data_IF_066119245342
#
_entry.id   IF_066119245342
#
_cell.length_a   1.000
_cell.length_b   1.000
_cell.length_c   1.000
_cell.angle_alpha   90.00
_cell.angle_beta   90.00
_cell.angle_gamma   90.00
#
_symmetry.space_group_name_H-M   'P 1'
#
loop_
_entity.id
_entity.type
_entity.pdbx_description
1 polymer ?
#
# COMPACT_ATOMS: atom_id res chain seq x y z
N UNK A 1 -19.47 -3.77 68.65
CA UNK A 1 -20.25 -4.17 67.25
C UNK A 1 -19.49 -3.05 66.38
N UNK A 2 -18.51 -2.25 66.70
CA UNK A 2 -17.83 -2.01 65.37
C UNK A 2 -16.46 -2.72 65.01
N UNK A 3 -16.00 -3.66 65.77
CA UNK A 3 -14.60 -4.40 65.37
C UNK A 3 -15.07 -5.70 64.78
N UNK A 4 -15.95 -6.20 64.81
CA UNK A 4 -16.48 -7.33 63.89
C UNK A 4 -16.89 -7.17 62.37
N UNK A 5 -17.27 -6.51 61.85
CA UNK A 5 -17.10 -5.99 60.56
C UNK A 5 -16.14 -5.39 59.59
N UNK A 6 -14.90 -5.47 60.43
CA UNK A 6 -13.85 -5.43 59.57
C UNK A 6 -12.74 -6.52 59.26
N UNK A 7 -13.09 -7.32 60.17
CA UNK A 7 -12.73 -8.85 60.39
C UNK A 7 -13.06 -9.37 58.83
N UNK A 8 -14.79 -8.99 58.78
CA UNK A 8 -15.48 -9.77 57.63
C UNK A 8 -15.40 -9.16 56.18
N UNK A 9 -15.02 -7.61 55.82
CA UNK A 9 -14.84 -7.16 54.87
C UNK A 9 -13.16 -7.74 54.24
N UNK A 10 -11.74 -7.87 55.31
CA UNK A 10 -11.02 -8.00 54.67
C UNK A 10 -10.55 -9.69 54.63
N UNK A 11 -11.67 -10.75 55.17
CA UNK A 11 -11.84 -11.99 54.51
C UNK A 11 -12.72 -12.45 53.22
N UNK A 12 -13.28 -11.35 53.12
CA UNK A 12 -14.67 -11.16 51.56
C UNK A 12 -13.76 -10.89 50.17
N UNK A 13 -12.97 -10.10 50.93
CA UNK A 13 -11.54 -9.18 50.09
C UNK A 13 -10.76 -10.36 49.78
N UNK A 14 -10.06 -11.27 49.89
CA UNK A 14 -9.03 -12.42 50.21
C UNK A 14 -10.28 -13.49 49.35
N UNK A 15 -11.29 -13.69 48.90
CA UNK A 15 -12.18 -14.29 48.50
C UNK A 15 -12.56 -14.43 46.91
N UNK A 16 -12.30 -12.79 46.64
CA UNK A 16 -12.29 -12.33 45.81
C UNK A 16 -11.34 -12.28 44.67
N UNK A 17 -9.81 -12.50 44.86
CA UNK A 17 -8.88 -13.06 44.01
C UNK A 17 -9.40 -13.78 43.15
N UNK A 18 -9.95 -13.69 41.85
CA UNK A 18 -9.90 -14.49 40.50
C UNK A 18 -8.83 -15.30 40.69
N UNK A 19 -8.51 -16.33 40.70
CA UNK A 19 -7.51 -17.06 40.10
C UNK A 19 -7.12 -17.15 39.13
N UNK A 20 -6.04 -15.81 39.39
CA UNK A 20 -5.13 -15.36 37.95
C UNK A 20 -4.32 -16.49 37.35
N UNK A 21 -4.92 -17.19 36.07
CA UNK A 21 -4.74 -18.25 35.64
C UNK A 21 -3.35 -17.21 35.01
N UNK A 22 -2.45 -17.50 35.19
CA UNK A 22 -1.02 -17.26 34.36
C UNK A 22 -1.09 -17.42 33.40
N UNK A 23 -0.91 -17.69 31.90
CA UNK A 23 -0.98 -17.98 30.84
C UNK A 23 0.12 -19.00 31.01
N UNK A 24 0.63 -20.05 30.40
CA UNK A 24 1.77 -20.48 30.52
C UNK A 24 2.81 -19.77 29.43
N UNK A 25 4.20 -19.79 29.89
CA UNK A 25 4.69 -18.77 29.11
C UNK A 25 5.56 -19.91 28.11
N UNK A 26 5.34 -19.37 26.87
CA UNK A 26 5.49 -19.85 25.51
C UNK A 26 6.85 -19.90 25.33
N UNK A 27 7.68 -19.08 26.23
CA UNK A 27 9.24 -19.29 26.46
C UNK A 27 9.97 -20.04 26.74
N UNK A 28 9.35 -20.95 27.83
CA UNK A 28 10.18 -22.10 28.51
C UNK A 28 10.03 -23.59 27.26
N UNK A 29 8.76 -23.28 26.75
CA UNK A 29 8.57 -24.61 25.27
C UNK A 29 10.00 -24.12 24.70
N UNK A 30 9.46 -23.22 23.87
CA UNK A 30 11.07 -22.43 23.14
C UNK A 30 12.44 -23.07 23.44
N UNK A 31 12.89 -22.60 24.89
CA UNK A 31 13.76 -22.87 25.49
C UNK A 31 14.23 -24.58 25.53
N UNK A 32 12.85 -24.96 25.48
CA UNK A 32 13.53 -26.91 25.96
C UNK A 32 13.18 -27.78 24.45
N UNK A 33 12.65 -27.19 23.57
CA UNK A 33 13.38 -27.35 21.95
C UNK A 33 14.60 -27.05 21.31
N UNK A 34 15.55 -28.34 21.47
CA UNK A 34 16.62 -28.74 20.71
C UNK A 34 16.77 -27.72 19.21
N UNK A 35 17.74 -27.10 18.85
CA UNK A 35 18.10 -26.60 17.70
C UNK A 35 18.00 -27.25 16.57
N UNK A 36 17.15 -26.94 15.54
CA UNK A 36 16.68 -27.61 14.55
C UNK A 36 15.33 -28.41 14.82
N UNK A 37 14.70 -28.06 16.06
CA UNK A 37 13.89 -29.30 16.55
C UNK A 37 12.55 -28.34 15.78
N UNK A 38 11.18 -29.00 16.24
CA UNK A 38 9.84 -28.94 16.37
C UNK A 38 9.09 -28.80 17.27
N UNK A 39 8.86 -27.20 17.79
CA UNK A 39 8.00 -27.35 18.84
C UNK A 39 6.46 -27.54 18.33
N UNK A 40 5.76 -28.46 19.06
CA UNK A 40 3.82 -28.43 18.28
C UNK A 40 3.27 -27.87 20.15
N UNK A 41 3.24 -27.27 20.34
CA UNK A 41 2.46 -27.21 21.86
C UNK A 41 1.34 -27.19 21.84
N UNK A 42 0.29 -27.94 22.58
CA UNK A 42 -0.88 -28.30 22.90
C UNK A 42 -1.68 -27.06 22.85
N UNK A 43 -3.03 -27.04 22.28
CA UNK A 43 -3.91 -25.82 21.76
C UNK A 43 -3.73 -25.53 23.06
N UNK A 44 -3.91 -23.98 22.66
CA UNK A 44 -4.07 -22.99 24.16
C UNK A 44 -3.41 -21.59 23.79
N UNK A 45 -3.87 -21.30 24.86
CA UNK A 45 -3.03 -19.37 25.29
C UNK A 45 -1.69 -19.47 25.95
N UNK A 46 -1.12 -18.32 25.74
CA UNK A 46 0.62 -18.98 26.19
C UNK A 46 0.95 -17.16 26.30
N UNK A 47 1.62 -17.01 27.76
CA UNK A 47 2.32 -15.44 27.70
C UNK A 47 3.73 -15.90 26.80
N UNK A 48 3.64 -14.18 26.36
CA UNK A 48 4.86 -13.54 25.73
C UNK A 48 5.71 -12.96 26.68
N UNK A 49 6.61 -12.41 26.52
CA UNK A 49 7.40 -12.33 25.34
C UNK A 49 7.78 -13.63 24.80
N UNK A 50 8.43 -13.86 23.90
CA UNK A 50 8.61 -14.99 23.03
C UNK A 50 10.35 -14.51 22.04
N UNK A 51 11.28 -15.01 22.77
CA UNK A 51 12.59 -14.61 21.74
C UNK A 51 13.35 -15.79 21.30
N UNK A 52 13.10 -16.43 19.86
CA UNK A 52 13.58 -17.57 19.36
C UNK A 52 15.38 -17.17 19.28
N UNK A 53 16.33 -17.70 19.58
CA UNK A 53 17.41 -17.27 19.70
C UNK A 53 18.53 -18.35 19.20
N UNK A 54 17.64 -19.74 18.49
CA UNK A 54 18.25 -20.95 18.60
C UNK A 54 16.89 -21.47 17.23
N UNK A 55 17.86 -22.26 15.75
CA UNK A 55 16.81 -22.37 14.72
C UNK A 55 16.07 -23.26 15.04
N UNK A 56 14.68 -23.22 14.93
CA UNK A 56 13.42 -24.38 15.22
C UNK A 56 12.83 -24.18 14.29
N UNK A 57 11.32 -24.58 14.41
CA UNK A 57 9.93 -24.76 14.10
C UNK A 57 9.07 -24.84 14.99
N UNK A 58 8.12 -23.50 14.78
CA UNK A 58 7.08 -23.91 15.88
C UNK A 58 6.01 -23.42 14.96
N UNK A 59 5.26 -24.72 15.09
CA UNK A 59 3.98 -25.15 14.83
C UNK A 59 2.48 -24.79 15.63
N UNK A 60 1.88 -24.08 15.33
CA UNK A 60 0.73 -23.78 16.66
C UNK A 60 -0.55 -24.55 15.43
N UNK A 61 -0.15 -24.72 14.57
CA UNK A 61 -1.65 -26.01 13.99
C UNK A 61 -3.16 -24.81 13.74
N UNK A 62 -2.66 -23.64 14.30
CA UNK A 62 -4.18 -22.09 14.08
C UNK A 62 -4.46 -22.27 15.94
N UNK A 63 -4.01 -23.18 16.47
CA UNK A 63 -4.79 -23.16 17.49
C UNK A 63 -3.94 -22.69 18.83
N UNK A 64 -2.67 -22.42 18.57
CA UNK A 64 -2.01 -21.97 19.32
C UNK A 64 -1.55 -20.67 19.46
N UNK A 65 -2.21 -19.57 20.67
CA UNK A 65 -2.36 -18.07 20.79
C UNK A 65 -0.79 -18.18 22.01
N UNK A 66 -0.31 -16.91 20.98
CA UNK A 66 0.74 -15.82 22.18
C UNK A 66 0.00 -14.91 22.36
N UNK A 67 -0.08 -14.43 23.81
CA UNK A 67 -0.25 -13.48 24.16
C UNK A 67 0.52 -12.59 24.91
N UNK A 68 1.13 -11.00 23.87
CA UNK A 68 1.82 -10.04 24.73
C UNK A 68 1.35 -9.62 26.14
N UNK A 69 0.28 -9.80 26.08
CA UNK A 69 -0.25 -9.05 27.87
C UNK A 69 -0.89 -7.72 27.79
N UNK A 70 -0.36 -6.56 26.56
CA UNK A 70 -0.05 -5.30 25.81
C UNK A 70 0.97 -4.62 26.59
N UNK A 71 2.21 -5.09 26.59
CA UNK A 71 3.18 -5.07 26.98
C UNK A 71 4.48 -5.32 26.06
N UNK A 72 5.64 -4.56 25.27
CA UNK A 72 6.53 -4.98 24.30
C UNK A 72 6.36 -5.28 23.26
N UNK A 73 7.05 -5.76 22.79
CA UNK A 73 6.96 -6.74 21.37
C UNK A 73 6.84 -7.95 21.81
N UNK A 74 5.80 -8.97 21.10
CA UNK A 74 4.95 -10.14 21.72
C UNK A 74 6.23 -11.35 21.08
N UNK A 75 6.64 -11.26 20.10
CA UNK A 75 7.61 -12.14 19.19
C UNK A 75 8.72 -11.90 18.57
N UNK A 76 9.89 -12.08 18.78
CA UNK A 76 11.06 -11.90 18.35
C UNK A 76 11.89 -12.84 18.17
N UNK A 77 12.41 -12.79 17.02
CA UNK A 77 13.01 -13.95 16.18
C UNK A 77 14.42 -13.58 15.35
N UNK A 78 15.87 -14.17 16.55
CA UNK A 78 17.02 -13.72 16.05
C UNK A 78 17.77 -14.76 14.98
N UNK A 79 17.43 -16.09 15.07
CA UNK A 79 17.76 -17.32 15.14
C UNK A 79 17.19 -17.38 13.51
N UNK A 80 18.69 -17.58 12.07
CA UNK A 80 18.47 -17.68 10.88
C UNK A 80 17.73 -19.04 10.59
N UNK A 81 16.90 -19.17 9.40
CA UNK A 81 16.44 -20.26 9.62
C UNK A 81 15.53 -20.84 9.62
N UNK A 82 15.10 -20.27 11.15
CA UNK A 82 13.66 -20.82 11.73
C UNK A 82 12.09 -21.07 10.65
N UNK A 83 11.21 -21.35 11.37
CA UNK A 83 9.53 -21.53 10.74
C UNK A 83 9.10 -21.31 11.97
N UNK A 84 7.95 -20.08 11.48
CA UNK A 84 6.86 -19.97 12.44
C UNK A 84 5.83 -19.76 11.93
N UNK A 85 4.77 -21.02 11.83
CA UNK A 85 3.45 -21.24 11.29
C UNK A 85 2.37 -21.55 12.00
N UNK A 86 1.49 -21.07 11.63
CA UNK A 86 -0.16 -21.35 12.37
C UNK A 86 -0.02 -20.91 13.81
N UNK A 87 0.28 -19.85 13.85
CA UNK A 87 0.43 -19.29 15.47
C UNK A 87 -0.42 -17.99 14.97
N UNK A 88 -1.55 -17.76 16.50
CA UNK A 88 -1.88 -16.69 16.41
C UNK A 88 -1.42 -15.27 17.92
N UNK A 89 -0.77 -14.28 16.81
CA UNK A 89 0.03 -13.68 17.65
C UNK A 89 -1.12 -12.50 17.92
N UNK A 90 -1.16 -12.03 19.40
CA UNK A 90 -1.99 -11.40 19.89
C UNK A 90 -1.38 -10.10 20.72
N UNK A 91 -1.82 -8.47 21.14
CA UNK A 91 -2.00 -7.82 22.67
C UNK A 91 -0.34 -7.44 22.29
N UNK A 92 0.18 -7.03 21.43
CA UNK A 92 1.93 -6.32 21.75
C UNK A 92 1.76 -4.87 22.68
N UNK A 93 2.20 -4.26 23.34
CA UNK A 93 2.39 -3.12 23.47
C UNK A 93 1.89 -1.97 22.81
N UNK A 94 2.31 -0.54 23.38
CA UNK A 94 1.91 0.58 22.71
C UNK A 94 2.86 1.56 22.48
N UNK A 95 4.00 1.38 22.82
CA UNK A 95 4.63 2.29 21.94
C UNK A 95 5.72 2.52 20.87
N UNK A 96 5.08 3.57 20.41
CA UNK A 96 5.55 3.58 19.02
C UNK A 96 7.49 4.20 18.87
N UNK A 97 7.44 4.63 20.00
CA UNK A 97 9.30 4.82 19.93
C UNK A 97 10.02 3.46 20.21
N UNK A 98 9.83 2.23 20.64
CA UNK A 98 10.11 1.04 21.36
C UNK A 98 9.98 0.21 19.54
N UNK A 99 8.73 0.53 19.28
CA UNK A 99 8.56 -0.15 18.11
C UNK A 99 7.58 -1.24 18.39
N UNK A 100 6.51 -1.51 19.48
CA UNK A 100 6.17 -2.50 20.34
C UNK A 100 5.65 -3.30 18.95
N UNK A 101 5.85 -4.58 18.92
CA UNK A 101 5.32 -5.52 17.69
C UNK A 101 4.73 -6.59 18.30
N UNK A 102 4.00 -7.04 16.90
CA UNK A 102 3.21 -8.75 17.08
C UNK A 102 4.80 -9.44 16.57
N UNK A 103 5.31 -9.36 15.81
CA UNK A 103 6.35 -10.63 15.15
C UNK A 103 7.72 -8.92 15.02
N UNK A 104 8.68 -8.99 15.27
CA UNK A 104 9.79 -8.55 15.44
C UNK A 104 10.93 -9.40 14.53
N UNK A 105 11.15 -9.45 13.53
CA UNK A 105 12.49 -10.08 12.46
C UNK A 105 13.85 -9.57 12.70
N UNK A 106 14.98 -9.87 12.93
CA UNK A 106 16.10 -9.88 13.66
C UNK A 106 16.86 -10.78 12.82
N UNK A 107 16.78 -11.92 11.73
CA UNK A 107 17.13 -12.47 10.85
C UNK A 107 16.90 -12.89 9.82
N UNK A 108 17.36 -13.74 9.04
CA UNK A 108 17.45 -14.29 7.64
C UNK A 108 17.10 -15.87 7.71
N UNK A 109 16.89 -16.19 6.20
CA UNK A 109 16.24 -16.93 5.35
C UNK A 109 14.67 -17.91 6.64
N UNK A 110 14.11 -16.84 7.21
CA UNK A 110 13.04 -17.44 8.24
C UNK A 110 11.61 -17.12 7.30
N UNK A 111 10.85 -18.40 7.03
CA UNK A 111 9.01 -18.57 7.09
C UNK A 111 8.86 -18.21 7.79
N UNK A 112 8.14 -16.88 7.67
CA UNK A 112 6.74 -16.70 8.43
C UNK A 112 5.42 -17.11 8.07
N UNK A 113 4.68 -18.43 7.73
CA UNK A 113 3.37 -18.93 6.83
C UNK A 113 2.45 -18.88 8.16
N UNK A 114 1.33 -18.46 7.23
CA UNK A 114 -0.26 -19.00 8.06
C UNK A 114 -0.18 -18.26 9.26
N UNK A 115 0.39 -17.48 9.63
CA UNK A 115 0.22 -16.53 10.91
C UNK A 115 -1.15 -15.80 10.94
N UNK A 116 -1.85 -15.21 12.19
CA UNK A 116 -2.77 -14.14 12.66
C UNK A 116 -2.28 -13.49 13.68
N UNK A 117 -2.18 -12.43 13.19
CA UNK A 117 -1.20 -11.17 13.88
C UNK A 117 -2.58 -9.84 14.14
N UNK A 118 -2.67 -9.56 15.85
CA UNK A 118 -4.79 -9.11 15.57
C UNK A 118 -4.24 -8.11 16.87
N UNK A 119 -4.48 -6.93 17.02
CA UNK A 119 -4.47 -6.04 18.39
C UNK A 119 -3.08 -5.92 18.77
N UNK A 120 -1.94 -5.69 17.65
CA UNK A 120 -0.90 -4.97 18.13
C UNK A 120 -0.27 -3.39 17.43
N UNK A 121 0.21 -3.35 18.10
CA UNK A 121 0.73 -1.54 17.36
C UNK A 121 1.06 -2.19 15.95
N UNK A 122 2.75 -2.63 16.19
CA UNK A 122 3.23 -2.79 14.43
C UNK A 122 2.84 -4.37 14.26
N UNK A 123 2.68 -4.91 13.25
CA UNK A 123 2.23 -6.28 12.57
C UNK A 123 3.86 -7.21 13.05
N UNK A 124 3.86 -6.89 11.70
CA UNK A 124 5.51 -7.99 11.51
C UNK A 124 6.23 -6.85 11.25
N UNK A 125 7.60 -6.46 11.57
CA UNK A 125 8.40 -5.46 11.42
C UNK A 125 9.42 -6.20 11.32
N UNK A 126 10.56 -6.07 10.21
CA UNK A 126 11.96 -6.63 9.86
C UNK A 126 12.86 -5.70 10.20
N UNK A 127 14.09 -5.74 10.23
CA UNK A 127 14.94 -5.18 11.09
C UNK A 127 16.02 -5.69 10.10
N UNK A 128 16.67 -5.28 9.63
CA UNK A 128 18.07 -6.10 8.72
C UNK A 128 18.05 -7.41 8.84
N UNK A 129 17.05 -7.67 8.33
CA UNK A 129 16.66 -9.00 7.54
C UNK A 129 16.52 -9.31 5.88
N UNK A 130 17.16 -10.46 6.00
CA UNK A 130 17.40 -10.71 4.02
C UNK A 130 16.71 -11.71 4.15
N UNK A 131 16.38 -12.27 2.44
CA UNK A 131 15.88 -13.81 2.23
C UNK A 131 14.99 -14.61 3.00
N UNK A 132 13.89 -13.60 3.83
CA UNK A 132 12.62 -14.29 4.23
C UNK A 132 11.44 -14.11 3.38
N UNK A 133 10.53 -15.30 3.76
CA UNK A 133 9.56 -15.74 3.01
C UNK A 133 8.76 -14.92 4.36
N UNK A 134 7.42 -14.61 4.44
CA UNK A 134 6.14 -13.96 4.60
C UNK A 134 5.12 -13.86 3.68
N UNK A 135 4.52 -15.41 4.11
CA UNK A 135 3.34 -16.12 3.49
C UNK A 135 2.09 -16.46 4.01
N UNK A 136 1.14 -15.90 3.45
CA UNK A 136 -0.67 -16.52 3.92
C UNK A 136 -0.88 -15.83 5.01
N UNK A 137 -0.33 -14.65 5.74
CA UNK A 137 -0.35 -14.51 7.00
C UNK A 137 -1.55 -13.29 7.24
N UNK A 138 -2.56 -13.25 8.06
CA UNK A 138 -3.48 -12.16 8.16
C UNK A 138 -2.84 -11.22 9.15
N UNK A 139 -3.03 -9.73 8.81
CA UNK A 139 -2.17 -8.35 9.26
C UNK A 139 -3.16 -7.72 10.15
N UNK A 140 -3.34 -7.46 11.16
CA UNK A 140 -4.44 -5.83 11.74
C UNK A 140 -3.63 -5.52 13.09
N UNK A 141 -3.68 -3.93 12.97
CA UNK A 141 -3.59 -3.29 14.37
C UNK A 141 -4.71 -3.53 14.58
N UNK A 142 -4.57 -2.67 16.06
CA UNK A 142 -5.49 -2.36 17.07
C UNK A 142 -6.57 -1.33 16.42
N UNK A 143 -7.86 -1.48 17.21
CA UNK A 143 -9.03 -0.39 16.81
C UNK A 143 -9.17 0.89 16.91
N UNK A 144 -7.71 1.62 16.85
CA UNK A 144 -7.53 3.11 16.97
C UNK A 144 -7.99 3.39 15.36
N UNK A 145 -8.17 4.84 15.79
CA UNK A 145 -8.27 6.20 14.84
C UNK A 145 -6.86 5.67 13.51
N UNK A 146 -6.80 5.95 12.27
CA UNK A 146 -6.00 5.47 11.51
C UNK A 146 -4.96 6.00 11.58
N UNK A 147 -4.39 7.00 12.22
CA UNK A 147 -3.22 7.54 12.38
C UNK A 147 -2.61 7.51 13.62
N UNK A 148 -3.24 6.99 14.68
CA UNK A 148 -2.94 5.78 15.72
C UNK A 148 -2.42 4.69 15.65
N UNK A 149 -2.56 3.94 14.77
CA UNK A 149 -2.32 2.69 14.43
C UNK A 149 -1.20 2.56 14.03
N UNK A 150 -0.11 1.56 14.40
CA UNK A 150 1.12 0.94 13.68
C UNK A 150 0.91 0.80 12.31
N UNK A 151 2.47 0.44 11.85
CA UNK A 151 2.74 -0.07 10.65
C UNK A 151 1.93 -1.86 10.55
N UNK A 152 1.54 -2.19 9.49
CA UNK A 152 1.29 -4.12 10.00
C UNK A 152 2.14 -4.46 9.02
N UNK A 153 3.29 -3.89 8.31
CA UNK A 153 4.77 -4.75 7.70
C UNK A 153 5.29 -3.53 7.49
N UNK A 154 6.63 -3.41 8.02
CA UNK A 154 7.77 -2.56 8.19
C UNK A 154 9.08 -3.09 7.45
N UNK A 155 9.41 -2.94 6.26
CA UNK A 155 11.20 -3.19 6.52
C UNK A 155 11.89 -1.87 6.24
N UNK A 156 13.11 -2.60 7.17
CA UNK A 156 13.91 -1.36 7.70
C UNK A 156 15.00 -1.80 7.68
N UNK A 157 16.15 -1.17 6.34
CA UNK A 157 17.40 -2.19 6.05
C UNK A 157 17.21 -3.96 5.54
N UNK A 158 15.67 -3.68 5.02
CA UNK A 158 15.76 -5.30 4.51
C UNK A 158 15.80 -5.65 2.99
N UNK A 159 16.51 -6.58 2.85
CA UNK A 159 16.16 -7.13 1.06
C UNK A 159 16.15 -8.26 0.77
N UNK A 160 15.48 -8.82 -0.23
CA UNK A 160 15.47 -9.58 -1.18
C UNK A 160 14.91 -10.45 -0.22
N UNK A 161 13.16 -10.03 0.74
CA UNK A 161 12.24 -10.59 0.84
C UNK A 161 11.01 -11.10 0.13
N UNK A 162 10.46 -12.23 0.37
CA UNK A 162 9.27 -12.35 -0.09
C UNK A 162 7.97 -12.10 0.59
N UNK A 163 7.10 -11.50 0.20
CA UNK A 163 5.94 -11.33 0.64
C UNK A 163 4.60 -11.54 -0.05
N UNK A 164 3.97 -12.68 0.32
CA UNK A 164 3.48 -13.32 -0.28
C UNK A 164 1.64 -13.76 -0.02
N UNK A 165 1.03 -13.51 -0.90
CA UNK A 165 -0.62 -13.91 -0.46
C UNK A 165 -0.71 -13.58 1.24
N UNK A 166 -0.27 -12.11 1.51
CA UNK A 166 -0.59 -11.94 2.75
C UNK A 166 -2.01 -11.19 3.03
N UNK A 167 -2.66 -11.10 4.00
CA UNK A 167 -4.01 -9.84 3.94
C UNK A 167 -3.82 -8.98 4.87
N UNK A 168 -3.20 -7.76 4.70
CA UNK A 168 -3.28 -6.73 5.30
C UNK A 168 -4.29 -5.37 5.86
N UNK A 169 -5.06 -5.34 6.71
CA UNK A 169 -5.67 -4.66 6.74
C UNK A 169 -6.15 -4.25 7.84
N UNK A 170 -6.81 -2.90 8.26
CA UNK A 170 -7.12 -1.85 9.42
C UNK A 170 -5.85 -1.28 10.19
N UNK A 171 -4.73 -1.46 9.46
CA UNK A 171 -3.48 -0.95 9.52
C UNK A 171 -3.21 0.60 9.57
N UNK A 172 -2.00 1.56 9.96
CA UNK A 172 -1.97 2.62 9.21
C UNK A 172 -1.16 2.69 7.93
N UNK A 173 0.08 1.78 7.74
CA UNK A 173 -0.03 1.89 6.52
C UNK A 173 1.36 0.62 6.28
N UNK A 174 2.17 -0.01 5.61
CA UNK A 174 2.71 -0.97 4.99
C UNK A 174 4.18 -0.24 4.62
N UNK A 175 5.27 0.13 5.23
CA UNK A 175 6.16 1.07 5.37
C UNK A 175 7.53 -0.07 4.83
N UNK A 176 8.04 0.27 3.91
CA UNK A 176 9.53 -0.60 3.14
C UNK A 176 10.09 0.86 3.22
N UNK A 177 11.39 0.80 3.53
CA UNK A 177 12.50 1.96 3.86
C UNK A 177 13.61 2.04 3.79
N UNK A 178 14.60 2.24 3.20
CA UNK A 178 15.65 1.65 2.81
C UNK A 178 16.02 -0.02 2.41
N UNK A 179 15.34 -0.44 1.99
CA UNK A 179 14.82 -2.09 1.92
C UNK A 179 14.73 -2.15 0.20
N UNK A 180 16.01 -2.32 -0.70
CA UNK A 180 15.72 -2.61 -1.56
C UNK A 180 15.29 -4.21 -2.47
N UNK A 181 15.09 -4.41 -3.52
CA UNK A 181 14.74 -5.62 -3.98
C UNK A 181 13.82 -6.95 -3.36
N UNK A 182 13.12 -6.19 -3.01
CA UNK A 182 12.06 -7.16 -2.00
C UNK A 182 10.97 -6.96 -3.04
N UNK A 183 10.12 -8.12 -2.65
CA UNK A 183 9.18 -8.82 -4.05
C UNK A 183 7.71 -8.94 -3.02
N UNK A 184 6.75 -8.10 -3.68
CA UNK A 184 5.20 -8.27 -2.97
C UNK A 184 4.32 -8.42 -3.88
N UNK A 185 4.25 -10.10 -3.76
CA UNK A 185 2.76 -10.24 -4.86
C UNK A 185 1.75 -10.66 -4.13
N UNK A 186 0.80 -11.14 -4.90
CA UNK A 186 -0.78 -11.46 -4.94
C UNK A 186 -1.17 -11.61 -3.49
N UNK A 187 -1.00 -10.09 -2.58
CA UNK A 187 -1.43 -10.12 -1.50
C UNK A 187 -2.96 -8.91 -1.20
N UNK A 188 -3.31 -9.27 -0.42
CA UNK A 188 -4.99 -8.08 -0.53
C UNK A 188 -5.06 -7.19 0.84
N UNK A 189 -4.73 -5.91 0.32
CA UNK A 189 -4.35 -4.85 1.17
C UNK A 189 -5.23 -3.94 0.98
N UNK A 190 -5.92 -3.50 2.62
CA UNK A 190 -7.29 -2.84 2.20
C UNK A 190 -7.53 -2.07 3.57
N UNK A 191 -8.37 -1.00 3.52
CA UNK A 191 -8.66 -0.12 4.93
C UNK A 191 -7.78 0.54 5.88
N UNK A 192 -6.33 0.46 5.19
CA UNK A 192 -5.38 1.23 5.80
C UNK A 192 -5.02 2.75 4.90
N UNK A 193 -4.55 3.18 5.92
CA UNK A 193 -4.24 4.96 5.65
C UNK A 193 -3.33 4.89 4.00
N UNK A 194 -2.07 4.04 4.10
CA UNK A 194 -1.52 4.31 2.79
C UNK A 194 -1.65 2.36 2.41
N UNK A 195 -1.88 1.93 1.20
CA UNK A 195 -1.41 1.00 1.16
C UNK A 195 0.16 0.29 0.88
N UNK A 196 1.08 1.62 0.27
CA UNK A 196 2.52 0.75 0.80
C UNK A 196 2.85 2.09 0.59
N UNK A 197 3.67 2.40 1.21
CA UNK A 197 5.27 3.09 1.21
C UNK A 197 6.24 3.10 0.95
N UNK A 198 7.17 3.18 0.11
CA UNK A 198 8.37 2.96 -0.67
C UNK A 198 9.40 4.27 -0.36
N UNK A 199 10.35 4.19 0.35
CA UNK A 199 11.18 5.49 0.79
C UNK A 199 12.99 4.64 0.62
N UNK A 200 13.42 5.37 -0.51
CA UNK A 200 14.79 4.92 -0.61
C UNK A 200 14.93 3.25 -1.02
N UNK A 201 14.29 2.78 -1.76
CA UNK A 201 13.88 1.61 -1.79
C UNK A 201 14.04 1.11 -3.08
N UNK A 202 15.05 1.29 -3.78
CA UNK A 202 14.73 1.06 -5.60
C UNK A 202 14.90 -0.57 -6.12
N UNK A 203 14.91 -1.08 -6.60
CA UNK A 203 14.42 -2.47 -7.35
C UNK A 203 13.28 -3.45 -6.92
N UNK A 204 12.38 -2.91 -6.14
CA UNK A 204 11.09 -3.83 -5.59
C UNK A 204 10.07 -4.09 -6.90
N UNK A 205 9.95 -5.11 -6.79
CA UNK A 205 8.41 -5.86 -7.27
C UNK A 205 7.78 -5.86 -6.67
N UNK A 206 6.19 -5.40 -7.29
CA UNK A 206 5.08 -5.08 -7.13
C UNK A 206 4.03 -5.57 -7.64
N UNK A 207 3.41 -7.01 -8.00
CA UNK A 207 3.16 -7.78 -9.13
C UNK A 207 2.12 -8.89 -8.32
N UNK A 208 0.84 -8.55 -8.88
CA UNK A 208 -0.48 -9.27 -8.90
C UNK A 208 -1.53 -8.70 -7.77
N UNK A 209 -1.16 -7.61 -7.47
CA UNK A 209 -1.81 -7.21 -5.73
C UNK A 209 -2.88 -7.04 -5.86
N UNK A 210 -4.02 -7.18 -5.30
CA UNK A 210 -5.50 -6.19 -5.03
C UNK A 210 -5.35 -5.08 -3.90
N UNK A 211 -5.21 -3.93 -4.44
CA UNK A 211 -5.51 -3.17 -3.17
C UNK A 211 -6.76 -1.84 -3.43
N UNK A 212 -7.09 -2.11 -2.09
CA UNK A 212 -8.65 -1.40 -2.60
C UNK A 212 -8.90 -0.40 -0.91
N UNK A 213 -9.66 0.44 -1.21
CA UNK A 213 -10.56 0.83 0.13
C UNK A 213 -9.58 1.49 0.97
N UNK A 214 -7.94 1.49 0.47
CA UNK A 214 -6.75 2.29 1.31
C UNK A 214 -7.27 4.11 1.44
N UNK A 215 -6.74 5.18 1.63
CA UNK A 215 -6.68 6.37 1.51
C UNK A 215 -5.95 6.56 0.45
N UNK A 216 -4.48 5.66 0.45
CA UNK A 216 -4.08 6.35 -0.82
C UNK A 216 -3.13 4.71 -0.81
N UNK A 217 -3.11 4.38 -2.45
CA UNK A 217 -2.88 2.81 -2.44
C UNK A 217 -0.92 2.60 -2.28
N UNK A 218 -0.14 3.45 -4.03
CA UNK A 218 1.52 3.18 -3.47
C UNK A 218 1.86 4.32 -3.41
N UNK A 219 2.50 4.75 -2.53
CA UNK A 219 3.98 6.04 -2.60
C UNK A 219 5.07 5.32 -3.19
N UNK A 220 5.85 6.09 -3.79
CA UNK A 220 7.07 5.65 -4.30
C UNK A 220 7.76 7.17 -3.70
N UNK A 221 8.99 7.08 -3.34
CA UNK A 221 9.94 8.18 -3.30
C UNK A 221 11.25 7.67 -3.33
N UNK A 222 12.15 8.29 -4.10
CA UNK A 222 13.64 8.22 -4.42
C UNK A 222 13.50 6.59 -4.23
N UNK A 223 12.92 5.83 -5.20
CA UNK A 223 13.10 4.33 -5.04
C UNK A 223 12.79 4.37 -6.79
N UNK A 224 14.02 4.30 -7.37
CA UNK A 224 14.11 3.76 -8.47
C UNK A 224 14.05 2.42 -8.98
N UNK A 225 13.30 1.87 -10.44
CA UNK A 225 13.53 0.41 -10.80
C UNK A 225 12.68 -0.12 -10.57
N UNK A 226 11.19 0.69 -9.59
CA UNK A 226 10.51 -0.31 -9.22
C UNK A 226 9.26 -0.94 -10.70
N UNK A 227 9.42 -1.99 -10.55
CA UNK A 227 8.23 -2.98 -11.09
C UNK A 227 6.99 -3.11 -10.17
N UNK A 228 5.84 -2.28 -10.50
CA UNK A 228 4.24 -2.05 -10.41
C UNK A 228 3.30 -2.63 -11.46
N UNK A 229 3.00 -4.18 -11.25
CA UNK A 229 2.69 -5.04 -12.37
C UNK A 229 1.00 -5.56 -12.02
N UNK A 230 0.57 -5.51 -13.03
CA UNK A 230 -0.81 -6.55 -12.97
C UNK A 230 -1.54 -6.28 -11.70
N UNK A 231 -1.14 -5.72 -11.10
CA UNK A 231 -2.05 -5.45 -9.77
C UNK A 231 -3.88 -3.90 -10.47
N UNK A 232 -4.42 -4.65 -9.12
CA UNK A 232 -5.95 -4.38 -9.01
C UNK A 232 -5.99 -2.86 -7.75
N UNK A 233 -6.10 -1.73 -8.06
CA UNK A 233 -6.35 -0.68 -7.18
C UNK A 233 -7.59 0.00 -7.58
N UNK A 234 -8.69 0.06 -6.04
CA UNK A 234 -9.89 0.49 -6.19
C UNK A 234 -10.64 1.04 -5.00
N UNK A 235 -11.19 2.01 -5.40
CA UNK A 235 -11.85 2.92 -4.41
C UNK A 235 -11.03 3.87 -3.43
N UNK A 236 -10.06 4.32 -3.82
CA UNK A 236 -9.42 5.14 -3.20
C UNK A 236 -10.18 6.70 -3.09
N UNK A 237 -11.15 7.09 -2.64
CA UNK A 237 -11.96 8.24 -3.27
C UNK A 237 -11.92 9.14 -2.04
N UNK A 238 -10.58 9.44 -1.37
CA UNK A 238 -10.36 9.92 -0.20
C UNK A 238 -9.60 11.67 -1.38
N UNK A 239 -9.93 12.86 -0.60
CA UNK A 239 -9.87 13.96 -1.54
C UNK A 239 -7.83 14.39 -1.85
N UNK A 240 -7.37 13.65 -1.37
CA UNK A 240 -6.01 13.65 -1.57
C UNK A 240 -4.98 12.32 -1.77
N UNK A 241 -6.52 11.58 -2.15
CA UNK A 241 -5.69 9.96 -1.96
C UNK A 241 -5.79 9.87 -3.73
N UNK A 242 -4.47 8.83 -3.87
CA UNK A 242 -4.24 8.01 -5.33
C UNK A 242 -4.16 6.83 -5.36
N UNK A 243 -4.07 6.46 -6.23
CA UNK A 243 -4.00 4.90 -6.37
C UNK A 243 -2.47 4.97 -6.51
N UNK A 244 -1.65 5.64 -7.28
CA UNK A 244 0.05 5.57 -7.22
C UNK A 244 0.48 7.04 -7.56
N UNK A 245 0.96 7.05 -6.39
CA UNK A 245 1.99 8.41 -6.51
C UNK A 245 3.31 8.19 -6.38
N UNK A 246 4.29 8.76 -7.74
CA UNK A 246 5.79 8.20 -7.84
C UNK A 246 6.30 9.72 -8.09
N UNK A 247 7.30 10.01 -7.03
CA UNK A 247 8.08 11.34 -6.49
C UNK A 247 9.72 10.69 -6.33
N UNK A 248 10.30 11.69 -7.67
CA UNK A 248 11.32 11.50 -7.74
C UNK A 248 12.00 10.31 -7.60
N UNK A 249 11.66 9.38 -8.61
CA UNK A 249 11.91 8.05 -8.89
C UNK A 249 11.94 7.66 -10.68
N UNK A 250 13.23 6.88 -10.47
CA UNK A 250 13.40 6.74 -12.08
C UNK A 250 13.42 5.67 -12.13
N UNK A 251 13.12 4.79 -13.77
CA UNK A 251 12.79 3.83 -14.55
C UNK A 251 11.98 3.18 -13.79
N UNK A 252 10.79 3.72 -13.06
CA UNK A 252 9.87 2.78 -12.78
C UNK A 252 8.64 2.47 -13.59
N UNK A 253 8.66 0.89 -13.88
CA UNK A 253 7.30 0.83 -14.79
C UNK A 253 6.19 0.30 -14.54
N UNK A 254 4.80 0.60 -14.69
CA UNK A 254 3.95 0.75 -14.61
C UNK A 254 3.14 0.01 -15.74
N UNK A 255 2.96 -1.51 -15.35
CA UNK A 255 1.99 -2.25 -16.39
C UNK A 255 1.14 -3.20 -16.31
N UNK A 256 0.24 -2.73 -17.09
CA UNK A 256 -0.91 -4.27 -17.24
C UNK A 256 -1.85 -4.04 -15.99
N UNK A 257 -1.93 -2.67 -14.87
CA UNK A 257 -2.83 -2.21 -13.89
C UNK A 257 -4.09 -2.00 -14.33
N UNK A 258 -4.57 -2.94 -13.51
CA UNK A 258 -6.27 -1.67 -12.95
C UNK A 258 -6.53 -0.60 -12.12
N UNK A 259 -6.74 0.49 -12.35
CA UNK A 259 -6.88 1.59 -11.72
C UNK A 259 -8.22 2.23 -11.88
N UNK A 260 -8.94 1.67 -10.56
CA UNK A 260 -10.83 1.85 -11.14
C UNK A 260 -10.92 3.03 -9.89
N UNK A 261 -12.07 3.92 -10.31
CA UNK A 261 -12.82 4.42 -9.11
C UNK A 261 -11.46 5.07 -7.90
N UNK A 262 -10.74 6.09 -8.51
CA UNK A 262 -9.88 6.64 -7.32
C UNK A 262 -9.89 7.81 -7.40
N UNK A 263 -9.79 8.93 -6.75
CA UNK A 263 -9.97 10.27 -6.67
C UNK A 263 -8.43 10.79 -7.98
N UNK A 264 -7.52 9.96 -7.46
CA UNK A 264 -6.16 10.32 -8.92
C UNK A 264 -5.28 8.66 -9.08
N UNK A 265 -5.64 8.74 -10.51
CA UNK A 265 -5.14 7.29 -10.61
C UNK A 265 -3.77 7.42 -10.39
N UNK A 266 -2.66 7.78 -11.14
CA UNK A 266 -1.86 7.91 -11.05
C UNK A 266 -1.09 9.76 -10.61
N UNK A 267 -0.56 9.72 -10.02
CA UNK A 267 0.41 11.08 -9.90
C UNK A 267 2.09 11.27 -9.71
N UNK A 268 2.15 11.81 -10.43
CA UNK A 268 3.86 11.94 -10.66
C UNK A 268 4.75 12.96 -10.98
N UNK A 269 6.06 13.35 -10.60
CA UNK A 269 6.93 14.56 -10.94
C UNK A 269 7.36 14.40 -12.25
N UNK A 270 7.45 15.78 -12.79
CA UNK A 270 8.31 15.58 -14.29
C UNK A 270 9.40 15.65 -13.62
N UNK A 271 10.09 14.47 -14.64
CA UNK A 271 11.71 14.20 -14.24
C UNK A 271 12.86 15.64 -14.44
N UNK A 272 13.50 15.67 -13.69
CA UNK A 272 14.15 16.51 -12.95
C UNK A 272 15.82 16.62 -14.20
N UNK A 273 16.02 15.12 -14.15
CA UNK A 273 17.20 14.55 -15.08
C UNK A 273 16.71 13.66 -16.10
N UNK A 274 17.09 13.54 -17.42
CA UNK A 274 16.62 12.41 -18.62
C UNK A 274 16.36 11.49 -17.95
N UNK A 275 17.17 10.81 -17.29
CA UNK A 275 16.96 9.03 -16.64
C UNK A 275 15.61 8.85 -15.73
N UNK A 276 15.05 10.00 -15.71
CA UNK A 276 13.81 9.42 -14.45
C UNK A 276 12.44 9.91 -15.28
N UNK A 277 12.68 8.93 -16.16
CA UNK A 277 11.47 8.09 -17.30
C UNK A 277 10.56 7.32 -16.20
N UNK A 278 9.65 7.57 -16.31
CA UNK A 278 8.57 6.47 -15.99
C UNK A 278 8.00 5.75 -17.28
N UNK A 279 7.56 4.50 -17.33
CA UNK A 279 7.00 3.74 -18.31
C UNK A 279 5.45 3.18 -17.60
N UNK A 280 4.83 3.55 -18.48
CA UNK A 280 3.23 3.40 -17.97
C UNK A 280 2.51 2.88 -19.40
N UNK A 281 2.77 1.63 -19.30
CA UNK A 281 1.90 0.52 -20.24
C UNK A 281 1.20 -0.70 -20.22
N UNK A 282 0.09 -0.59 -21.35
CA UNK A 282 -0.63 -1.74 -20.98
C UNK A 282 -1.81 -1.83 -19.79
N UNK A 283 -2.10 -0.20 -19.08
CA UNK A 283 -2.71 -0.30 -18.34
C UNK A 283 -4.31 0.11 -18.22
N UNK A 284 -5.34 -0.31 -17.12
CA UNK A 284 -6.78 0.01 -17.69
C UNK A 284 -6.85 0.99 -16.60
N UNK A 285 -7.31 2.30 -16.93
CA UNK A 285 -7.43 3.42 -16.28
C UNK A 285 -9.23 3.87 -16.62
N UNK A 286 -9.88 3.58 -15.00
CA UNK A 286 -11.08 3.73 -15.24
C UNK A 286 -11.68 4.02 -14.43
N UNK A 287 -13.10 5.27 -14.63
CA UNK A 287 -13.90 5.36 -13.51
C UNK A 287 -13.45 6.68 -12.56
N UNK A 288 -11.84 7.19 -12.71
CA UNK A 288 -11.42 8.26 -12.14
C UNK A 288 -11.80 9.46 -12.23
N UNK A 289 -11.57 10.36 -10.85
CA UNK A 289 -12.23 11.72 -10.88
C UNK A 289 -11.02 12.63 -11.40
N UNK A 290 -9.61 11.80 -11.77
CA UNK A 290 -8.56 12.52 -12.35
C UNK A 290 -7.43 10.84 -12.70
N UNK A 291 -7.33 10.79 -14.06
CA UNK A 291 -6.96 9.49 -14.20
C UNK A 291 -4.99 9.51 -14.20
N UNK A 292 -4.57 10.43 -14.93
CA UNK A 292 -3.39 11.28 -14.31
C UNK A 292 -3.25 12.05 -13.92
N UNK A 293 -2.29 12.67 -12.90
CA UNK A 293 -1.96 14.21 -12.25
C UNK A 293 -0.20 14.30 -12.63
N UNK A 294 0.48 15.09 -13.80
CA UNK A 294 1.62 15.73 -13.89
C UNK A 294 1.43 17.08 -13.04
N UNK A 295 2.81 16.69 -12.37
CA UNK A 295 3.29 17.86 -11.82
C UNK A 295 4.69 18.43 -11.60
N UNK A 296 5.12 19.81 -12.32
CA UNK A 296 6.54 20.13 -12.75
C UNK A 296 6.08 20.85 -14.52
N UNK A 297 7.48 21.11 -15.24
CA UNK A 297 7.31 21.81 -16.34
C UNK A 297 7.86 21.12 -17.34
N UNK A 298 8.39 19.88 -17.21
CA UNK A 298 9.37 18.95 -18.39
C UNK A 298 8.74 18.38 -19.04
N UNK A 299 7.90 17.48 -18.47
CA UNK A 299 7.27 15.92 -18.89
C UNK A 299 8.55 15.23 -19.40
N UNK A 300 8.26 14.22 -19.97
CA UNK A 300 9.51 12.92 -20.09
C UNK A 300 9.48 11.38 -19.75
N UNK A 301 7.84 11.19 -19.79
CA UNK A 301 7.82 9.79 -19.29
C UNK A 301 7.36 9.12 -20.91
N UNK A 302 6.86 7.59 -20.93
CA UNK A 302 6.87 6.94 -21.87
C UNK A 302 5.23 6.38 -21.36
N UNK A 303 4.25 6.95 -22.23
CA UNK A 303 2.97 6.46 -22.31
C UNK A 303 2.30 5.42 -23.14
N UNK A 304 2.33 4.30 -23.09
CA UNK A 304 1.86 3.60 -24.68
C UNK A 304 0.66 2.69 -24.45
N UNK A 305 -0.11 1.87 -25.11
CA UNK A 305 -1.00 1.14 -24.72
C UNK A 305 -2.11 0.96 -23.79
N UNK A 306 -2.07 1.63 -22.90
CA UNK A 306 -2.92 2.22 -22.30
C UNK A 306 -4.43 2.48 -22.65
N UNK A 307 -5.26 2.19 -21.64
CA UNK A 307 -6.88 2.53 -21.78
C UNK A 307 -7.33 3.21 -21.30
N UNK A 308 -7.94 4.56 -21.20
CA UNK A 308 -8.93 4.93 -20.49
C UNK A 308 -10.27 5.39 -20.28
N UNK A 309 -11.03 4.87 -19.87
CA UNK A 309 -12.60 5.02 -19.48
C UNK A 309 -13.04 5.69 -18.67
N UNK A 310 -14.32 6.31 -19.22
CA UNK A 310 -15.24 6.93 -18.54
C UNK A 310 -14.37 8.27 -17.20
N UNK A 311 -13.35 8.52 -17.25
CA UNK A 311 -12.42 9.13 -16.07
C UNK A 311 -12.85 10.79 -16.28
N UNK A 312 -13.24 11.23 -15.15
CA UNK A 312 -13.96 12.64 -15.44
C UNK A 312 -12.71 13.24 -15.84
N UNK A 313 -11.47 13.23 -15.30
CA UNK A 313 -10.56 14.18 -16.48
C UNK A 313 -9.35 13.37 -16.20
N UNK A 314 -8.97 13.29 -17.84
CA UNK A 314 -7.89 11.94 -18.06
C UNK A 314 -6.59 12.57 -18.09
N UNK A 315 -6.35 13.74 -18.30
CA UNK A 315 -4.98 14.57 -17.93
C UNK A 315 -5.31 15.67 -17.31
N UNK A 316 -4.93 15.82 -16.26
CA UNK A 316 -4.41 16.82 -15.01
C UNK A 316 -2.81 17.04 -15.19
N UNK A 317 -2.97 18.34 -15.34
CA UNK A 317 -1.46 19.22 -15.74
C UNK A 317 -0.81 20.48 -14.38
N UNK A 318 -0.19 20.54 -13.78
CA UNK A 318 0.40 21.87 -13.05
C UNK A 318 0.83 22.98 -13.98
N UNK A 319 1.48 22.70 -14.94
CA UNK A 319 1.68 23.54 -16.13
C UNK A 319 1.00 22.97 -17.67
N UNK A 320 0.94 23.86 -18.67
CA UNK A 320 0.97 23.87 -20.15
C UNK A 320 1.94 22.28 -20.62
N UNK A 321 3.07 22.35 -20.09
CA UNK A 321 4.31 21.64 -20.34
C UNK A 321 5.02 20.78 -19.60
N UNK A 322 3.94 20.50 -18.49
CA UNK A 322 4.06 18.98 -18.25
C UNK A 322 4.07 17.97 -18.55
N UNK A 323 2.92 17.73 -19.75
CA UNK A 323 2.64 16.79 -20.04
C UNK A 323 2.86 16.59 -21.66
N UNK A 324 3.86 17.42 -22.36
CA UNK A 324 3.51 17.74 -23.91
C UNK A 324 4.76 16.83 -24.01
N UNK A 325 5.87 16.86 -23.30
CA UNK A 325 7.11 16.51 -23.86
C UNK A 325 6.88 15.02 -23.63
N UNK A 326 6.18 14.37 -22.37
CA UNK A 326 5.70 13.07 -22.69
C UNK A 326 5.46 12.30 -24.05
N UNK A 327 6.17 10.67 -24.25
CA UNK A 327 5.76 10.52 -25.62
C UNK A 327 4.33 9.36 -25.24
N UNK A 328 3.65 9.76 -26.34
CA UNK A 328 2.47 9.74 -26.44
C UNK A 328 1.95 8.37 -27.69
N UNK A 329 1.33 7.12 -27.51
CA UNK A 329 1.41 6.04 -28.70
C UNK A 329 0.35 5.34 -28.21
N UNK A 330 -0.33 5.16 -29.00
CA UNK A 330 -1.41 3.92 -29.03
C UNK A 330 -2.16 3.79 -28.14
N UNK A 331 -2.65 4.68 -27.42
CA UNK A 331 -3.43 4.59 -26.35
C UNK A 331 -4.92 4.51 -26.97
N UNK A 332 -5.95 3.58 -25.98
CA UNK A 332 -7.22 3.93 -26.16
C UNK A 332 -7.70 5.18 -25.30
N UNK A 333 -8.78 5.80 -25.82
CA UNK A 333 -9.22 7.09 -25.60
C UNK A 333 -10.64 6.53 -25.09
N UNK A 334 -10.96 6.40 -24.51
CA UNK A 334 -12.78 6.60 -24.43
C UNK A 334 -14.02 8.10 -24.60
N UNK A 335 -13.23 8.94 -24.95
CA UNK A 335 -13.46 10.35 -25.77
C UNK A 335 -12.88 10.61 -26.84
N UNK A 336 -12.09 9.86 -27.58
CA UNK A 336 -12.06 10.09 -28.81
C UNK A 336 -12.69 9.64 -29.95
N UNK A 337 -12.80 10.50 -31.19
CA UNK A 337 -14.18 11.11 -31.60
C UNK A 337 -13.72 10.79 -33.17
N UNK A 338 -12.34 10.38 -33.15
CA UNK A 338 -11.56 10.24 -34.89
C UNK A 338 -12.26 8.89 -35.88
N UNK A 339 -11.57 8.86 -36.43
CA UNK A 339 -12.19 7.63 -37.60
C UNK A 339 -11.05 6.62 -37.81
N UNK A 340 -11.39 5.58 -38.03
CA UNK A 340 -10.29 4.70 -38.59
C UNK A 340 -10.93 4.16 -40.06
N UNK A 341 -10.58 4.82 -41.13
CA UNK A 341 -10.67 4.44 -42.40
C UNK A 341 -9.98 3.44 -43.16
N UNK A 342 -9.20 3.00 -42.93
CA UNK A 342 -8.39 1.77 -43.38
C UNK A 342 -8.37 0.67 -42.60
N UNK A 343 -9.76 0.96 -41.44
CA UNK A 343 -9.52 -0.31 -41.12
C UNK A 343 -8.93 -1.08 -40.08
N UNK A 344 -7.40 -0.76 -39.64
CA UNK A 344 -6.01 -1.09 -38.93
C UNK A 344 -6.38 -1.24 -37.53
N UNK A 345 -7.35 -0.29 -36.86
CA UNK A 345 -7.52 -0.38 -35.83
C UNK A 345 -6.86 0.76 -35.23
N UNK A 346 -6.10 1.85 -35.33
CA UNK A 346 -5.69 2.92 -35.10
C UNK A 346 -6.56 4.33 -35.91
N UNK A 347 -6.76 5.48 -34.77
CA UNK A 347 -6.86 6.16 -35.72
C UNK A 347 -6.54 6.84 -36.81
N UNK A 348 -6.97 7.41 -37.79
CA UNK A 348 -6.59 8.21 -38.77
C UNK A 348 -6.21 9.75 -38.28
N UNK A 349 -6.68 10.34 -37.01
CA UNK A 349 -6.36 11.86 -36.66
C UNK A 349 -5.77 11.66 -35.27
N UNK A 350 -4.90 12.47 -34.98
CA UNK A 350 -4.24 12.21 -33.52
C UNK A 350 -5.30 13.08 -32.47
N UNK A 351 -5.22 12.14 -31.46
CA UNK A 351 -5.87 12.86 -30.19
C UNK A 351 -4.86 13.77 -29.44
N UNK A 352 -5.55 14.95 -29.19
CA UNK A 352 -5.02 16.29 -29.30
C UNK A 352 -5.90 16.77 -27.94
N UNK A 353 -5.56 16.67 -26.68
CA UNK A 353 -6.03 17.83 -25.62
C UNK A 353 -5.23 19.00 -25.28
N UNK A 354 -6.05 20.27 -25.34
CA UNK A 354 -6.24 21.56 -24.97
C UNK A 354 -6.61 21.88 -23.88
N UNK A 355 -5.48 22.75 -23.16
CA UNK A 355 -6.23 23.84 -22.05
C UNK A 355 -6.69 24.83 -22.70
N UNK A 356 -8.24 24.87 -22.09
CA UNK A 356 -8.63 26.19 -22.54
C UNK A 356 -8.70 27.08 -20.67
N UNK A 357 -9.24 28.04 -20.90
CA UNK A 357 -9.48 29.39 -20.20
C UNK A 357 -9.91 28.60 -19.22
N UNK A 358 -11.15 27.71 -18.82
CA UNK A 358 -12.14 27.58 -17.94
C UNK A 358 -11.61 26.33 -17.31
N UNK A 359 -10.33 25.72 -17.52
CA UNK A 359 -10.08 25.13 -16.39
C UNK A 359 -10.21 25.17 -15.18
N UNK A 360 -10.70 26.97 -14.84
CA UNK A 360 -10.26 27.16 -13.08
C UNK A 360 -10.60 26.11 -11.79
N UNK A 361 -11.52 25.13 -12.40
CA UNK A 361 -11.44 23.67 -11.60
C UNK A 361 -9.79 23.04 -10.95
N UNK A 362 -8.85 23.03 -12.50
CA UNK A 362 -7.46 22.87 -11.87
C UNK A 362 -6.79 23.88 -10.83
N UNK A 363 -6.85 25.40 -10.86
CA UNK A 363 -6.68 25.91 -10.13
C UNK A 363 -7.79 26.15 -8.65
N UNK A 364 -8.63 25.72 -9.04
CA UNK A 364 -9.91 26.17 -7.93
C UNK A 364 -10.61 24.86 -7.90
N UNK A 365 -10.01 23.46 -6.59
CA UNK A 365 -10.39 22.35 -6.40
C UNK A 365 -12.32 22.15 -6.31
N UNK A 366 -12.46 22.69 -5.43
CA UNK A 366 -14.42 23.29 -5.20
C UNK A 366 -15.05 23.00 -6.52
N UNK A 367 -14.84 23.91 -7.52
CA UNK A 367 -15.38 24.27 -8.56
C UNK A 367 -15.80 22.76 -9.71
N UNK A 368 -14.52 22.01 -9.33
CA UNK A 368 -14.81 20.33 -10.53
C UNK A 368 -16.48 19.74 -9.47
N UNK A 369 -17.22 20.12 -8.67
CA UNK A 369 -18.41 19.80 -7.92
C UNK A 369 -19.85 20.16 -9.15
N UNK A 370 -19.42 21.86 -9.61
CA UNK A 370 -20.58 21.85 -10.65
C UNK A 370 -19.54 21.30 -12.50
N UNK A 371 -18.70 20.58 -12.72
CA UNK A 371 -18.82 20.53 -13.98
C UNK A 371 -19.88 19.79 -15.18
N UNK A 372 -20.70 18.62 -14.46
CA UNK A 372 -21.70 18.42 -14.87
C UNK A 372 -23.28 19.41 -15.07
N UNK A 373 -22.92 20.37 -14.76
CA UNK A 373 -24.08 21.26 -14.49
C UNK A 373 -24.07 21.68 -16.32
N UNK A 374 -25.61 22.28 -16.67
CA UNK A 374 -25.56 22.57 -18.03
C UNK A 374 -24.73 24.04 -18.55
N UNK A 375 -24.66 24.38 -17.31
CA UNK A 375 -23.51 26.20 -17.45
C UNK A 375 -22.42 26.05 -17.87
N UNK A 376 -21.55 24.79 -16.99
CA UNK A 376 -20.11 24.77 -17.23
C UNK A 376 -20.06 24.11 -19.19
N UNK A 377 -20.84 23.05 -19.42
CA UNK A 377 -20.88 22.82 -20.76
C UNK A 377 -20.93 23.62 -21.31
N UNK A 378 -22.33 24.90 -21.40
CA UNK A 378 -22.43 25.74 -22.20
C UNK A 378 -21.43 26.66 -22.90
N UNK A 379 -20.34 26.86 -21.64
CA UNK A 379 -19.20 27.75 -21.18
C UNK A 379 -18.03 27.05 -22.54
N UNK A 380 -18.07 25.62 -22.01
CA UNK A 380 -16.89 24.74 -23.15
C UNK A 380 -17.54 24.86 -24.29
N UNK A 381 -18.60 24.90 -24.79
CA UNK A 381 -19.10 24.85 -26.09
C UNK A 381 -18.76 26.23 -26.83
N UNK A 382 -19.24 27.27 -25.83
CA UNK A 382 -18.98 28.68 -26.28
C UNK A 382 -17.56 29.24 -26.44
N UNK A 383 -16.52 28.43 -25.74
CA UNK A 383 -15.02 28.98 -26.05
C UNK A 383 -14.50 28.21 -26.70
N UNK A 384 -15.06 26.73 -27.58
CA UNK A 384 -14.83 25.93 -28.52
C UNK A 384 -15.51 26.95 -30.17
N UNK A 385 -16.00 27.88 -29.81
CA UNK A 385 -16.78 27.89 -31.06
C UNK A 385 -16.16 29.71 -31.31
N UNK A 386 -15.50 30.24 -30.16
CA UNK A 386 -15.23 31.76 -29.80
C UNK A 386 -13.82 31.58 -28.84
N UNK A 387 -12.70 31.38 -29.48
CA UNK A 387 -11.56 31.20 -28.87
C UNK A 387 -10.98 32.92 -28.68
N UNK A 388 -11.00 33.31 -27.78
CA UNK A 388 -10.80 34.78 -27.19
C UNK A 388 -9.13 35.12 -27.18
N UNK A 389 -8.35 33.40 -26.92
CA UNK A 389 -6.77 33.33 -27.00
C UNK A 389 -6.80 31.99 -27.53
N UNK A 390 -5.57 31.43 -28.21
CA UNK A 390 -4.97 30.52 -28.25
C UNK A 390 -4.72 29.51 -26.95
N UNK A 391 -5.45 28.29 -27.32
CA UNK A 391 -5.40 27.59 -26.20
C UNK A 391 -4.01 26.62 -26.21
N UNK A 392 -3.48 26.28 -25.03
CA UNK A 392 -2.10 26.17 -24.66
C UNK A 392 -2.68 23.84 -25.41
N UNK A 393 -1.52 23.57 -25.65
CA UNK A 393 -1.77 22.13 -26.32
C UNK A 393 -1.15 21.32 -25.02
N UNK A 394 -1.92 20.26 -24.24
CA UNK A 394 -1.53 19.61 -23.24
C UNK A 394 -0.66 18.27 -23.61
N UNK A 395 -1.07 17.86 -24.51
CA UNK A 395 -0.88 16.64 -25.32
C UNK A 395 -1.33 16.10 -26.70
N UNK A 396 -0.53 15.27 -26.82
CA UNK A 396 -0.99 14.61 -28.27
C UNK A 396 -0.35 12.87 -28.61
N UNK A 397 -1.82 12.12 -28.94
CA UNK A 397 -1.20 10.99 -29.18
C UNK A 397 -1.19 10.86 -30.82
N UNK A 398 -0.48 10.71 -31.46
CA UNK A 398 -0.28 10.98 -32.97
C UNK A 398 -1.26 9.50 -33.55
N UNK A 399 -1.22 8.44 -32.58
CA UNK A 399 -1.44 6.88 -33.31
C UNK A 399 -2.71 6.22 -32.25
N UNK A 400 -3.78 7.15 -32.06
CA UNK A 400 -4.81 6.29 -30.94
C UNK A 400 -5.47 4.98 -31.46
N UNK A 401 -5.29 4.39 -30.68
CA UNK A 401 -6.21 3.09 -30.72
C UNK A 401 -8.28 3.50 -30.54
N UNK A 402 -8.46 2.68 -31.90
CA UNK A 402 -10.26 2.46 -32.23
C UNK A 402 -11.02 2.10 -31.10
#
# INVERSE_FOLDING_TARGET
MKWFRLKFLLVAGLLLCEVGYCLPPMQLFVELTPTGGTLRPPPGRYSGPVVIERRITLEGGGEVIIDGGGDGTVVRIKADGSIIRGVKIVNSGGSHDQLDSGLLLEANDVLIENNVIENVLFGINLRRAYDNRILGNSISSRGDSASLRGEGLRLWYSSDNLIEKNEIANVRDILIINSPDNRLSGNLIHHNRMGMELVFSPGNEIVGNSISWNRTGIVGIYSDDLLISANRFAHMREITGAALAIKESSQVKIMGNEILHCAIGLTVNSPVHPENILYLEDNHIAYNDVALYFYGEKGGHVIHGNRFDSNLLTVAVSASTSALANDWKGNHWGDYEGFDRNFDGIGDTPHDVYLYSDRIWMERPMIRFFRASPVLELIDFAERLTSFSKPDLIFRDPAPLM
#
